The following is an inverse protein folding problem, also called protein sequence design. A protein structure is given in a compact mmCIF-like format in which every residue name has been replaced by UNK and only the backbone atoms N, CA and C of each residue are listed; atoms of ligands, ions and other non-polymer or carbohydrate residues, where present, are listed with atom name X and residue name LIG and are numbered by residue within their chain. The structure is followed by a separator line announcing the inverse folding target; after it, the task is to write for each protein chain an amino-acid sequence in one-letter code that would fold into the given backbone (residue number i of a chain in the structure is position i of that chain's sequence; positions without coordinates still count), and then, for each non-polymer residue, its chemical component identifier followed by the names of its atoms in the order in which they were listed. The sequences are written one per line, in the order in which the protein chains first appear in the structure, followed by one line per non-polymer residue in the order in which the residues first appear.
data_IF_304958717616
#
_entry.id   IF_304958717616
#
_cell.length_a   1.000
_cell.length_b   1.000
_cell.length_c   1.000
_cell.angle_alpha   90.00
_cell.angle_beta   90.00
_cell.angle_gamma   90.00
#
_symmetry.space_group_name_H-M   'P 1'
#
loop_
_entity.id
_entity.type
_entity.pdbx_description
1 polymer ?
#
# COMPACT_ATOMS: atom_id res chain seq x y z
N UNK A 1 2.01 7.33 8.35
CA UNK A 1 1.26 6.89 9.50
C UNK A 1 0.61 7.92 10.36
N UNK A 2 -0.73 7.59 10.71
CA UNK A 2 -1.41 8.10 11.89
C UNK A 2 -1.20 8.10 13.31
N UNK A 3 -1.25 8.64 14.43
CA UNK A 3 -1.67 8.07 15.52
C UNK A 3 -2.17 9.50 16.31
N UNK A 4 -3.44 8.52 16.90
CA UNK A 4 -4.91 9.11 17.49
C UNK A 4 -5.41 8.00 18.19
N UNK A 5 -6.21 8.57 19.43
CA UNK A 5 -6.72 8.25 20.23
C UNK A 5 -8.38 7.48 19.22
N UNK A 6 -8.81 6.37 20.38
CA UNK A 6 -9.72 6.01 19.84
C UNK A 6 -10.85 6.77 19.58
N UNK A 7 -11.98 7.10 18.49
CA UNK A 7 -12.37 8.20 18.69
C UNK A 7 -14.25 8.07 19.23
N UNK A 8 -14.26 6.72 19.50
CA UNK A 8 -15.41 6.87 20.49
C UNK A 8 -15.15 7.65 21.85
N UNK A 9 -14.18 7.62 22.00
CA UNK A 9 -14.01 8.36 23.66
C UNK A 9 -13.34 9.82 23.24
N UNK A 10 -12.12 9.93 22.57
CA UNK A 10 -11.61 10.98 22.35
C UNK A 10 -12.55 12.25 21.28
N UNK A 11 -13.55 11.74 20.80
CA UNK A 11 -14.23 12.95 19.86
C UNK A 11 -15.49 12.86 19.96
N UNK A 12 -16.28 11.86 20.81
CA UNK A 12 -17.98 12.64 21.61
C UNK A 12 -17.94 13.48 21.81
N UNK A 13 -19.35 14.27 20.89
CA UNK A 13 -19.71 15.76 21.11
C UNK A 13 -19.73 16.28 22.21
N UNK A 14 -19.91 15.63 23.12
CA UNK A 14 -20.29 15.84 24.46
C UNK A 14 -18.78 16.58 25.42
N UNK A 15 -17.68 15.78 24.63
CA UNK A 15 -16.31 16.20 25.17
C UNK A 15 -15.68 17.33 24.09
N UNK A 16 -16.18 17.61 23.07
CA UNK A 16 -15.50 18.38 22.13
C UNK A 16 -16.69 19.54 21.39
N UNK A 17 -17.80 20.37 21.94
CA UNK A 17 -18.71 21.29 21.77
C UNK A 17 -18.34 22.08 20.59
N UNK A 18 -17.01 21.96 20.18
CA UNK A 18 -16.60 22.65 18.70
C UNK A 18 -17.58 22.59 17.22
N UNK A 19 -17.90 23.39 16.30
CA UNK A 19 -18.49 23.14 15.18
C UNK A 19 -17.51 21.83 14.14
N UNK A 20 -18.22 21.15 13.63
CA UNK A 20 -18.00 19.94 13.38
C UNK A 20 -16.94 20.40 12.06
N UNK A 21 -15.79 19.49 11.90
CA UNK A 21 -14.38 19.94 10.91
C UNK A 21 -13.46 20.95 11.60
N UNK A 22 -13.99 21.72 12.60
CA UNK A 22 -12.27 22.19 13.24
C UNK A 22 -11.44 21.46 14.26
N UNK A 23 -11.92 20.30 14.36
CA UNK A 23 -11.23 18.70 15.39
C UNK A 23 -10.83 17.94 14.21
N UNK A 24 -9.35 17.47 14.40
CA UNK A 24 -8.93 16.36 13.28
C UNK A 24 -10.08 15.30 13.70
N UNK A 25 -10.87 14.65 12.28
CA UNK A 25 -11.58 13.30 12.62
C UNK A 25 -10.59 12.15 11.78
N UNK A 26 -10.91 11.00 12.51
CA UNK A 26 -10.68 9.63 11.95
C UNK A 26 -10.72 10.11 10.54
N UNK A 27 -9.60 9.05 9.84
CA UNK A 27 -9.36 8.46 8.76
C UNK A 27 -10.50 8.89 7.52
N UNK A 28 -10.12 9.71 6.45
CA UNK A 28 -10.23 10.15 5.40
C UNK A 28 -10.05 11.58 4.31
N UNK A 29 -9.81 12.41 5.07
CA UNK A 29 -9.33 13.66 5.27
C UNK A 29 -8.31 13.89 4.44
N UNK A 30 -7.14 13.07 4.72
CA UNK A 30 -5.98 12.90 4.76
C UNK A 30 -5.52 11.97 3.22
N UNK A 31 -6.62 11.15 2.98
CA UNK A 31 -6.66 10.33 1.73
C UNK A 31 -7.20 11.44 0.46
N UNK A 32 -8.30 12.34 0.52
CA UNK A 32 -8.31 13.56 -0.46
C UNK A 32 -7.10 13.96 -0.48
N UNK A 33 -6.47 14.20 0.16
CA UNK A 33 -5.08 15.05 -0.29
C UNK A 33 -3.91 14.04 -1.07
N UNK A 34 -4.17 13.03 -1.47
CA UNK A 34 -3.47 12.09 -2.08
C UNK A 34 -1.91 11.68 -0.97
N UNK A 35 -2.06 11.93 0.09
CA UNK A 35 -1.16 11.15 1.23
C UNK A 35 -1.86 9.53 1.29
N UNK A 36 -0.63 9.23 1.25
CA UNK A 36 -0.69 7.41 1.26
C UNK A 36 -0.77 6.96 2.73
N UNK A 37 -1.51 6.53 3.36
CA UNK A 37 -1.80 5.89 4.93
C UNK A 37 -1.58 4.68 4.75
N UNK A 38 -1.03 3.95 6.18
CA UNK A 38 -0.67 2.76 6.52
C UNK A 38 -2.14 2.77 7.36
N UNK A 39 -2.23 3.78 8.22
CA UNK A 39 -3.84 3.83 8.37
C UNK A 39 -4.76 4.07 8.17
N UNK A 40 -4.96 4.58 6.87
CA UNK A 40 -6.38 4.74 5.94
C UNK A 40 -7.38 5.01 7.07
N UNK A 41 -8.49 5.60 6.24
CA UNK A 41 -10.06 5.02 6.66
C UNK A 41 -10.70 3.51 6.93
N UNK A 42 -11.50 3.17 7.61
CA UNK A 42 -11.52 1.86 7.85
C UNK A 42 -10.26 0.76 7.58
N UNK A 43 -9.28 0.77 7.41
CA UNK A 43 -8.01 -0.14 7.15
C UNK A 43 -8.63 -1.07 6.87
N UNK A 44 -8.79 -1.71 5.87
CA UNK A 44 -8.90 -3.24 5.08
C UNK A 44 -8.01 -4.24 6.24
N UNK A 45 -8.32 -4.47 7.48
CA UNK A 45 -7.42 -4.85 8.93
C UNK A 45 -6.42 -6.09 7.98
N UNK A 46 -5.87 -5.17 7.23
CA UNK A 46 -4.48 -7.05 6.97
C UNK A 46 -4.08 -7.48 7.86
N UNK A 47 -3.94 -8.90 7.10
CA UNK A 47 -3.76 -9.52 8.54
C UNK A 47 -2.09 -8.94 9.41
N UNK A 48 -1.53 -8.52 8.74
CA UNK A 48 -0.05 -8.23 9.11
C UNK A 48 -0.58 -6.85 9.65
N UNK A 49 -0.67 -6.27 9.71
CA UNK A 49 -1.26 -4.61 10.23
C UNK A 49 -1.71 -5.00 11.64
N UNK A 50 -3.34 -5.76 11.24
CA UNK A 50 -3.73 -6.06 12.43
C UNK A 50 -2.96 -6.55 13.81
N UNK A 51 -1.91 -8.15 13.23
CA UNK A 51 -0.88 -8.26 13.91
C UNK A 51 0.03 -7.70 14.40
N UNK A 52 0.46 -6.64 13.27
CA UNK A 52 2.38 -6.47 13.93
C UNK A 52 1.88 -4.43 14.21
N UNK A 53 0.45 -4.21 14.41
CA UNK A 53 0.47 -2.70 14.79
C UNK A 53 -0.78 -2.56 15.96
N UNK A 54 -1.49 -3.63 15.97
CA UNK A 54 -2.71 -3.44 16.91
C UNK A 54 -3.40 -2.34 16.52
N UNK A 55 -3.80 -1.90 15.00
CA UNK A 55 -4.76 -1.13 14.66
C UNK A 55 -6.30 -1.80 14.92
N UNK A 56 -7.05 -0.81 15.18
CA UNK A 56 -8.59 -0.97 15.23
C UNK A 56 -9.69 -0.73 14.13
N UNK A 57 -10.60 -1.06 13.91
CA UNK A 57 -11.96 -0.50 12.83
C UNK A 57 -11.85 0.74 12.54
N UNK A 58 -11.19 1.93 13.14
CA UNK A 58 -11.20 3.07 12.07
C UNK A 58 -9.81 3.31 11.87
N UNK A 59 -8.82 2.74 12.26
CA UNK A 59 -7.46 3.03 12.00
C UNK A 59 -7.14 3.62 13.23
N UNK A 60 -7.17 3.72 14.36
CA UNK A 60 -6.87 3.85 15.53
C UNK A 60 -5.80 2.90 16.12
N UNK A 61 -4.55 3.13 16.48
CA UNK A 61 -3.88 2.39 17.05
C UNK A 61 -3.89 2.66 18.53
N UNK A 62 -3.88 1.17 18.86
CA UNK A 62 -2.83 0.77 20.61
C UNK A 62 -2.09 2.11 20.92
N UNK A 63 -2.38 2.72 22.15
CA UNK A 63 -1.28 4.01 22.30
C UNK A 63 -0.07 3.46 22.71
N UNK A 64 0.03 2.28 23.45
CA UNK A 64 1.27 1.14 24.05
C UNK A 64 1.98 1.35 22.78
N UNK A 65 1.22 0.62 21.51
CA UNK A 65 1.89 -0.05 20.52
C UNK A 65 2.08 1.39 19.55
N UNK A 66 1.91 2.65 19.96
CA UNK A 66 2.43 3.65 19.04
C UNK A 66 3.25 4.12 20.22
N UNK A 67 3.65 4.24 21.23
CA UNK A 67 5.02 4.81 21.93
C UNK A 67 5.64 3.84 22.06
N UNK A 68 5.71 2.70 21.64
CA UNK A 68 6.59 1.49 20.85
C UNK A 68 7.24 1.97 19.68
N UNK A 69 5.99 1.93 18.66
CA UNK A 69 6.69 2.67 17.37
C UNK A 69 7.59 3.55 17.13
N UNK A 70 6.99 4.72 17.48
CA UNK A 70 7.59 6.13 17.93
C UNK A 70 8.84 5.86 18.76
N UNK A 71 9.05 5.65 19.57
CA UNK A 71 10.00 5.34 20.57
C UNK A 71 11.29 4.16 20.33
N UNK A 72 11.19 3.39 19.17
CA UNK A 72 12.08 2.22 19.34
C UNK A 72 11.92 1.70 17.98
N UNK A 73 11.17 2.10 17.29
CA UNK A 73 10.92 1.77 15.39
C UNK A 73 10.92 3.02 14.82
N UNK A 74 11.10 3.94 15.00
CA UNK A 74 11.34 5.01 13.95
C UNK A 74 12.60 5.24 14.31
N UNK A 75 13.49 4.47 14.35
CA UNK A 75 14.82 4.74 13.81
C UNK A 75 14.85 4.68 12.16
N UNK A 76 16.49 4.19 11.92
CA UNK A 76 16.61 4.08 9.71
C UNK A 76 16.89 2.45 9.86
N UNK A 77 17.06 1.73 11.31
CA UNK A 77 16.88 0.42 10.89
C UNK A 77 15.11 -0.20 12.03
N UNK A 78 14.33 0.59 12.04
CA UNK A 78 13.02 0.36 13.04
C UNK A 78 12.40 0.13 11.96
N UNK A 79 11.34 -0.34 12.20
CA UNK A 79 10.17 -0.90 11.59
C UNK A 79 9.54 -0.26 10.41
N UNK A 80 9.50 1.30 10.78
CA UNK A 80 8.60 2.46 10.57
C UNK A 80 10.05 2.54 9.05
N UNK A 81 11.34 2.54 8.88
CA UNK A 81 11.77 2.83 7.89
C UNK A 81 11.93 1.55 6.85
N UNK A 82 11.53 0.22 7.70
CA UNK A 82 11.85 -0.73 6.64
C UNK A 82 10.22 -0.62 5.85
N UNK A 83 9.43 -0.58 6.44
CA UNK A 83 8.00 -0.25 6.10
C UNK A 83 7.88 1.05 4.80
N UNK A 84 8.81 1.60 4.73
CA UNK A 84 8.65 2.92 4.04
C UNK A 84 8.06 4.11 4.60
N UNK A 85 7.94 3.65 5.97
CA UNK A 85 6.68 4.95 6.09
C UNK A 85 8.40 6.22 6.70
N UNK A 86 7.91 7.56 5.88
CA UNK A 86 8.68 8.43 6.30
C UNK A 86 7.83 9.54 6.71
N UNK A 87 6.62 9.78 6.83
CA UNK A 87 5.70 10.67 7.44
C UNK A 87 4.83 10.04 8.28
N UNK A 88 5.00 10.67 9.96
CA UNK A 88 4.01 10.65 10.95
C UNK A 88 3.24 11.40 11.01
N UNK A 89 1.79 11.66 11.82
CA UNK A 89 0.90 12.54 11.75
C UNK A 89 0.56 12.09 13.29
N UNK A 90 0.57 12.88 13.79
CA UNK A 90 0.55 12.42 15.89
C UNK A 90 -0.78 13.77 15.73
N UNK A 91 -1.88 13.60 16.79
CA UNK A 91 -2.63 13.94 17.12
C UNK A 91 -2.22 14.90 18.74
N UNK A 92 -3.12 15.76 18.83
CA UNK A 92 -2.55 16.58 20.44
C UNK A 92 -2.63 16.07 21.29
N UNK A 93 -3.92 15.12 21.49
CA UNK A 93 -4.20 13.95 22.70
C UNK A 93 -3.63 12.91 22.97
N UNK A 94 -2.43 12.85 22.12
CA UNK A 94 -0.81 11.36 21.97
C UNK A 94 -0.02 12.45 21.77
N UNK A 95 0.69 13.39 22.50
CA UNK A 95 1.84 14.32 22.29
C UNK A 95 3.34 13.55 21.91
N UNK A 96 3.34 12.02 21.57
CA UNK A 96 4.32 11.22 21.36
C UNK A 96 5.19 11.83 20.61
N UNK A 97 6.82 11.95 21.42
CA UNK A 97 8.20 12.39 20.17
C UNK A 97 8.38 10.96 19.91
N UNK A 98 8.58 11.18 18.36
CA UNK A 98 9.26 10.40 17.35
C UNK A 98 11.27 10.44 18.10
N UNK A 99 11.52 9.27 18.06
CA UNK A 99 12.95 8.72 18.61
C UNK A 99 13.54 7.78 17.39
N UNK A 100 14.76 8.42 17.31
CA UNK A 100 15.42 9.50 17.65
C UNK A 100 15.10 10.77 17.15
N UNK A 101 15.72 11.75 17.51
CA UNK A 101 15.15 13.48 17.40
C UNK A 101 16.11 13.54 15.62
N UNK A 102 17.06 12.77 15.55
CA UNK A 102 18.14 13.57 14.52
C UNK A 102 17.18 12.54 13.22
N UNK A 103 16.07 11.47 13.29
CA UNK A 103 16.04 11.27 12.04
C UNK A 103 14.73 11.91 11.56
N UNK A 104 13.79 12.95 12.64
CA UNK A 104 12.76 13.52 12.18
C UNK A 104 13.09 15.06 12.17
N UNK A 105 11.88 15.92 10.93
CA UNK A 105 11.87 17.43 11.47
C UNK A 105 10.04 17.03 11.62
N UNK A 106 10.08 18.51 12.18
CA UNK A 106 8.30 19.15 12.40
C UNK A 106 8.07 20.08 11.48
N UNK A 107 7.63 19.35 10.45
CA UNK A 107 7.01 20.09 9.14
C UNK A 107 5.68 20.70 9.48
N UNK A 108 5.14 20.11 10.43
CA UNK A 108 3.48 21.42 10.46
C UNK A 108 3.32 21.34 12.09
N UNK A 109 3.09 22.20 13.07
CA UNK A 109 2.30 22.03 14.05
C UNK A 109 1.39 23.09 14.55
N UNK A 110 0.36 22.65 15.11
CA UNK A 110 -1.01 23.72 15.32
C UNK A 110 -1.55 22.95 16.84
N UNK A 111 -3.10 23.58 16.67
CA UNK A 111 -3.96 23.05 17.60
C UNK A 111 -4.12 21.69 17.74
N UNK A 112 -4.28 21.15 16.71
CA UNK A 112 -4.81 19.86 16.16
C UNK A 112 -3.64 18.56 16.40
N UNK A 113 -2.43 19.06 16.40
CA UNK A 113 -1.38 17.78 16.07
C UNK A 113 -0.35 18.26 15.57
N UNK A 114 0.77 17.17 15.85
CA UNK A 114 1.80 17.47 14.73
C UNK A 114 2.59 16.27 13.56
N UNK A 115 2.98 17.32 12.34
CA UNK A 115 3.53 16.36 11.47
C UNK A 115 5.16 15.87 11.49
N UNK A 116 5.32 15.17 11.56
CA UNK A 116 6.97 14.72 11.50
C UNK A 116 7.26 14.30 10.29
N UNK A 117 8.33 14.45 9.59
CA UNK A 117 8.74 13.75 8.53
C UNK A 117 10.20 13.49 8.30
N UNK A 118 10.69 12.35 7.97
CA UNK A 118 11.78 11.69 8.05
C UNK A 118 13.15 12.81 7.33
N UNK A 119 14.02 13.31 8.25
CA UNK A 119 15.23 13.89 7.44
C UNK A 119 16.05 12.93 6.23
N UNK A 120 16.19 13.69 5.28
CA UNK A 120 16.67 13.34 4.24
C UNK A 120 15.59 13.09 2.48
N UNK A 121 15.94 12.45 1.79
CA UNK A 121 15.47 11.70 0.46
C UNK A 121 14.35 10.63 0.74
N UNK A 122 12.99 10.75 0.40
CA UNK A 122 11.73 10.19 0.48
C UNK A 122 12.58 8.35 0.89
N UNK A 123 12.06 7.56 1.17
CA UNK A 123 12.51 5.89 1.24
C UNK A 123 12.27 5.45 -0.23
N UNK A 124 12.73 5.14 -1.09
CA UNK A 124 12.29 4.12 -2.20
C UNK A 124 11.87 3.44 -1.97
N UNK A 125 10.86 3.04 -3.12
CA UNK A 125 10.03 2.32 -2.58
C UNK A 125 10.44 0.32 -3.37
N UNK A 126 11.27 0.33 -3.66
CA UNK A 126 11.86 -0.85 -3.64
C UNK A 126 13.25 -0.26 -3.22
N UNK A 127 13.75 -1.32 -2.21
CA UNK A 127 15.11 -0.83 -1.56
C UNK A 127 15.38 -2.36 -1.24
N UNK A 128 16.89 -2.64 -0.87
CA UNK A 128 17.53 -3.39 -0.23
C UNK A 128 16.45 -3.77 1.55
N UNK A 129 16.23 -4.61 1.83
CA UNK A 129 16.08 -4.91 3.48
C UNK A 129 17.50 -5.39 4.03
N UNK A 130 17.80 -4.55 4.61
CA UNK A 130 19.23 -4.88 5.48
C UNK A 130 18.86 -5.31 6.72
N UNK A 131 18.67 -6.16 7.57
CA UNK A 131 18.07 -7.29 8.65
C UNK A 131 19.33 -6.81 9.61
N UNK A 132 19.01 -6.37 10.98
CA UNK A 132 20.48 -6.77 12.16
C UNK A 132 21.25 -8.12 11.71
N UNK A 133 22.41 -8.44 11.94
CA UNK A 133 23.14 -9.79 11.43
C UNK A 133 22.76 -10.09 10.67
N UNK A 134 21.63 -10.06 9.45
CA UNK A 134 22.41 -10.55 8.23
C UNK A 134 23.26 -9.86 6.88
N UNK A 135 23.79 -10.80 6.76
CA UNK A 135 24.67 -10.65 5.56
C UNK A 135 23.99 -10.16 4.47
N UNK A 136 23.80 -9.47 3.55
CA UNK A 136 22.95 -8.95 2.46
C UNK A 136 24.22 -8.63 1.06
N UNK A 137 23.87 -9.40 0.00
CA UNK A 137 24.59 -8.44 -0.82
C UNK A 137 24.39 -7.00 -0.94
N UNK A 138 25.67 -6.20 -1.76
CA UNK A 138 25.52 -4.97 -2.08
C UNK A 138 24.36 -5.06 -3.68
N UNK A 139 23.63 -3.88 -3.21
CA UNK A 139 22.38 -4.29 -4.68
C UNK A 139 22.17 -3.22 -4.75
N UNK A 140 22.20 -2.38 -6.21
CA UNK A 140 22.12 -1.24 -6.80
C UNK A 140 20.05 -1.96 -7.47
N UNK A 141 19.50 -0.79 -7.20
CA UNK A 141 18.30 -0.78 -8.01
C UNK A 141 17.75 0.46 -8.60
N UNK A 142 17.98 0.17 -9.69
CA UNK A 142 17.37 1.84 -10.99
C UNK A 142 15.49 1.26 -11.00
N UNK A 143 14.96 1.89 -10.26
CA UNK A 143 13.48 1.87 -10.82
C UNK A 143 13.24 2.79 -12.00
N UNK A 144 12.63 1.97 -12.96
CA UNK A 144 12.09 2.15 -14.24
C UNK A 144 10.60 2.59 -14.47
N UNK A 145 9.74 1.29 -13.51
CA UNK A 145 8.34 2.21 -13.82
C UNK A 145 7.92 1.50 -11.91
N UNK A 146 7.09 2.52 -11.61
CA UNK A 146 6.27 2.64 -10.35
C UNK A 146 5.05 3.14 -10.18
N UNK A 147 4.28 2.03 -10.59
CA UNK A 147 2.71 2.07 -11.03
C UNK A 147 1.65 1.39 -9.66
N UNK A 148 0.55 2.09 -9.80
CA UNK A 148 -0.54 1.38 -8.67
C UNK A 148 -0.20 0.07 -8.53
N UNK A 149 -0.13 -0.85 -9.58
CA UNK A 149 -0.26 -1.86 -9.53
C UNK A 149 1.07 -2.98 -9.95
N UNK A 150 1.59 -1.86 -10.34
CA UNK A 150 3.31 -2.65 -10.92
C UNK A 150 4.59 -2.04 -10.48
N UNK A 151 5.69 -2.01 -10.23
CA UNK A 151 7.19 -2.14 -10.48
C UNK A 151 7.63 -2.69 -11.16
N UNK A 152 9.14 -2.03 -11.54
CA UNK A 152 9.93 -2.54 -12.65
C UNK A 152 11.11 -1.73 -12.58
N UNK A 153 12.17 -2.64 -11.97
CA UNK A 153 13.28 -2.16 -11.97
C UNK A 153 14.68 -3.25 -12.41
N UNK A 154 15.52 -2.36 -12.92
CA UNK A 154 16.93 -2.98 -12.87
C UNK A 154 17.25 -3.49 -11.99
N UNK A 155 18.30 -4.40 -11.33
CA UNK A 155 18.77 -4.85 -10.45
C UNK A 155 20.24 -5.30 -10.81
N UNK A 156 21.09 -5.26 -10.06
CA UNK A 156 22.58 -5.27 -9.92
C UNK A 156 23.28 -5.91 -8.71
N UNK A 157 23.36 -7.52 -8.10
CA UNK A 157 23.91 -7.61 -6.95
C UNK A 157 25.46 -7.80 -7.57
N UNK A 158 26.53 -6.47 -6.44
CA UNK A 158 27.57 -6.93 -6.81
C UNK A 158 28.57 -7.33 -5.78
N UNK A 159 29.36 -8.28 -5.73
CA UNK A 159 30.19 -8.71 -4.35
C UNK A 159 29.48 -9.60 -4.16
N UNK A 160 28.69 -10.18 -3.68
CA UNK A 160 27.83 -11.07 -3.18
C UNK A 160 28.12 -12.39 -2.71
N UNK A 161 28.63 -12.67 -2.13
CA UNK A 161 28.93 -14.19 -2.33
C UNK A 161 27.44 -14.72 -1.42
N UNK A 162 26.66 -13.71 -0.92
CA UNK A 162 25.25 -14.51 -0.61
C UNK A 162 23.62 -13.97 -1.08
N UNK A 163 22.67 -14.25 -0.78
CA UNK A 163 21.49 -13.64 -1.53
C UNK A 163 20.83 -12.37 -0.92
N UNK A 164 20.25 -11.58 -1.74
CA UNK A 164 19.86 -10.07 -1.69
C UNK A 164 18.37 -10.61 -1.19
N UNK A 165 17.92 -9.55 -0.36
CA UNK A 165 16.63 -9.54 0.40
C UNK A 165 16.08 -8.23 -0.44
N UNK A 166 15.18 -8.14 -0.99
CA UNK A 166 14.24 -6.28 -1.77
C UNK A 166 12.99 -6.71 -1.01
N UNK A 167 12.87 -5.37 -0.23
CA UNK A 167 11.46 -4.84 0.05
C UNK A 167 10.90 -4.00 -0.71
N UNK A 168 9.71 -4.03 -0.86
CA UNK A 168 8.55 -3.16 -1.42
C UNK A 168 7.46 -2.61 -0.71
N UNK A 169 7.81 -1.02 -0.33
CA UNK A 169 6.80 -0.48 0.30
C UNK A 169 5.62 -0.08 0.07
N UNK A 170 5.00 -1.04 0.09
CA UNK A 170 3.34 -1.52 -0.25
C UNK A 170 2.94 -2.33 0.46
N UNK A 171 1.51 -2.10 0.99
CA UNK A 171 0.53 -2.84 1.67
C UNK A 171 0.65 -4.34 0.83
N UNK A 172 1.12 -5.92 1.49
CA UNK A 172 0.93 -6.97 1.55
C UNK A 172 -0.31 -7.41 1.69
N UNK A 173 -0.47 -7.86 -0.04
CA UNK A 173 -1.86 -9.03 0.22
C UNK A 173 -1.30 -10.21 -0.58
N UNK A 174 -2.38 -11.10 -0.52
CA UNK A 174 -2.09 -12.51 -1.11
C UNK A 174 -2.03 -12.05 -2.89
N UNK A 175 -1.29 -12.63 -4.39
CA UNK A 175 -1.66 -11.97 -5.25
C UNK A 175 -0.57 -11.28 -5.89
N UNK A 176 0.74 -11.05 -5.17
CA UNK A 176 1.84 -10.49 -5.69
C UNK A 176 2.29 -11.29 -6.47
N UNK A 177 3.18 -11.26 -7.75
CA UNK A 177 3.64 -11.94 -8.73
C UNK A 177 5.01 -11.52 -8.83
N UNK A 178 6.03 -11.77 -9.12
CA UNK A 178 7.73 -11.46 -9.23
C UNK A 178 7.90 -12.29 -10.37
N UNK A 179 8.50 -11.32 -11.03
CA UNK A 179 9.77 -12.54 -12.29
C UNK A 179 10.88 -11.51 -12.29
N UNK A 180 11.82 -12.46 -12.36
CA UNK A 180 13.10 -11.65 -12.91
C UNK A 180 13.72 -12.54 -14.48
N UNK A 181 13.92 -11.75 -15.14
CA UNK A 181 14.06 -11.83 -16.35
C UNK A 181 13.00 -12.83 -16.71
N UNK A 182 11.91 -12.52 -16.49
CA UNK A 182 10.70 -12.84 -16.96
C UNK A 182 10.46 -14.58 -16.10
N UNK A 183 11.58 -14.73 -15.93
CA UNK A 183 11.35 -16.33 -15.00
C UNK A 183 10.56 -16.32 -13.23
N UNK A 184 9.94 -16.56 -13.21
CA UNK A 184 9.13 -16.44 -11.67
C UNK A 184 9.85 -16.21 -10.43
N UNK A 185 9.95 -15.53 -9.09
CA UNK A 185 10.49 -15.87 -8.11
C UNK A 185 9.40 -15.55 -7.45
N UNK A 186 9.80 -16.20 -6.16
CA UNK A 186 9.12 -16.29 -5.15
C UNK A 186 8.89 -14.84 -4.33
N UNK A 187 7.29 -14.44 -3.69
CA UNK A 187 7.28 -13.08 -3.38
C UNK A 187 6.54 -13.60 -1.87
N UNK A 188 7.76 -13.31 -0.89
CA UNK A 188 7.21 -13.26 0.78
C UNK A 188 6.68 -12.32 0.87
N UNK A 189 6.54 -12.45 2.32
CA UNK A 189 6.67 -10.77 3.27
C UNK A 189 7.06 -10.63 4.49
N UNK A 190 7.51 -9.62 4.45
CA UNK A 190 7.53 -8.79 5.80
C UNK A 190 7.04 -8.30 6.80
N UNK A 191 6.54 -9.35 7.52
CA UNK A 191 5.91 -9.43 9.04
C UNK A 191 4.37 -9.27 8.20
N UNK A 192 4.10 -9.96 7.36
CA UNK A 192 2.86 -10.13 6.77
C UNK A 192 2.66 -8.18 6.24
N UNK A 193 3.36 -7.49 6.42
CA UNK A 193 3.19 -5.83 6.42
C UNK A 193 3.46 -5.27 4.85
N UNK A 194 4.26 -6.01 4.10
CA UNK A 194 4.84 -5.45 3.20
C UNK A 194 5.43 -6.64 1.80
N UNK A 195 5.31 -6.55 1.03
CA UNK A 195 5.84 -7.70 -0.18
C UNK A 195 7.62 -7.45 -0.05
N UNK A 196 8.15 -9.00 -0.30
CA UNK A 196 9.54 -9.15 -0.23
C UNK A 196 9.93 -10.24 -1.49
N UNK A 197 10.77 -9.83 -1.69
CA UNK A 197 11.65 -11.03 -2.85
C UNK A 197 13.14 -11.14 -2.29
N UNK A 198 13.64 -12.49 -2.47
CA UNK A 198 14.54 -13.19 -2.25
C UNK A 198 15.72 -13.15 -3.82
N UNK A 199 16.85 -12.53 -3.37
CA UNK A 199 17.31 -12.34 -4.81
C UNK A 199 19.07 -13.51 -4.90
N UNK A 200 19.20 -14.54 -5.66
CA UNK A 200 20.49 -15.00 -5.71
C UNK A 200 21.31 -13.82 -5.56
N UNK A 201 22.83 -14.02 -5.10
CA UNK A 201 23.90 -13.92 -5.22
C UNK A 201 24.60 -13.59 -6.94
N UNK A 202 24.79 -12.47 -6.81
CA UNK A 202 25.25 -12.04 -8.71
C UNK A 202 24.33 -12.26 -9.58
N UNK A 203 22.86 -11.99 -8.84
CA UNK A 203 21.66 -11.43 -9.76
C UNK A 203 22.13 -10.53 -10.57
N UNK A 204 21.75 -10.24 -11.98
CA UNK A 204 21.60 -9.14 -13.00
C UNK A 204 20.76 -9.52 -13.56
N UNK A 205 19.64 -8.39 -13.70
CA UNK A 205 18.77 -8.22 -15.07
C UNK A 205 17.44 -7.68 -14.07
N UNK A 206 16.15 -7.66 -14.86
CA UNK A 206 14.75 -6.93 -14.87
C UNK A 206 14.26 -7.37 -13.62
N UNK A 207 14.10 -6.99 -12.69
CA UNK A 207 12.47 -7.11 -11.64
C UNK A 207 11.39 -6.75 -12.14
N UNK A 208 10.56 -7.60 -12.10
CA UNK A 208 8.69 -6.80 -12.33
C UNK A 208 8.24 -7.83 -11.40
N UNK A 209 7.93 -6.81 -10.91
CA UNK A 209 6.46 -7.30 -9.56
C UNK A 209 5.31 -6.81 -9.95
N UNK A 210 4.10 -7.37 -10.18
CA UNK A 210 2.86 -6.82 -10.26
C UNK A 210 1.97 -7.52 -8.82
N UNK A 211 0.90 -6.60 -8.77
CA UNK A 211 -0.45 -7.40 -7.88
C UNK A 211 -1.32 -7.95 -9.16
N UNK A 212 -1.49 -9.42 -9.10
CA UNK A 212 -2.61 -10.11 -9.97
C UNK A 212 -3.08 -11.40 -9.29
N UNK A 213 -3.60 -11.02 -8.01
CA UNK A 213 -4.41 -12.47 -7.58
C UNK A 213 -5.27 -12.71 -8.62
N UNK A 214 -5.62 -13.95 -8.29
CA UNK A 214 -5.97 -14.92 -9.30
C UNK A 214 -7.38 -15.18 -9.55
N UNK A 215 -7.93 -14.12 -8.19
CA UNK A 215 -9.90 -13.96 -8.18
C UNK A 215 -9.91 -12.54 -9.46
N UNK A 216 -9.29 -11.19 -9.78
CA UNK A 216 -9.41 -10.61 -10.62
C UNK A 216 -9.04 -11.28 -11.61
N UNK A 217 -8.28 -12.15 -12.50
CA UNK A 217 -8.32 -12.58 -13.28
C UNK A 217 -9.46 -13.59 -13.46
N UNK A 218 -10.01 -14.87 -12.40
CA UNK A 218 -11.46 -14.99 -12.87
C UNK A 218 -12.59 -13.79 -13.11
N UNK A 219 -12.83 -13.02 -12.32
CA UNK A 219 -13.56 -12.11 -12.38
C UNK A 219 -13.67 -11.59 -13.75
N UNK A 220 -12.57 -11.17 -14.15
CA UNK A 220 -12.14 -10.90 -15.81
C UNK A 220 -12.76 -11.68 -16.66
N UNK A 221 -12.83 -12.96 -16.61
CA UNK A 221 -12.73 -13.90 -17.63
C UNK A 221 -14.56 -13.94 -17.95
N UNK A 222 -15.09 -13.88 -16.10
CA UNK A 222 -16.29 -14.12 -16.20
C UNK A 222 -17.16 -12.71 -17.06
N UNK A 223 -16.55 -11.70 -16.48
CA UNK A 223 -17.07 -10.63 -17.13
C UNK A 223 -17.03 -10.05 -18.86
N UNK A 224 -16.11 -10.44 -19.47
CA UNK A 224 -15.62 -10.73 -20.59
C UNK A 224 -16.84 -11.87 -21.70
N UNK A 225 -16.98 -12.97 -20.96
CA UNK A 225 -18.06 -13.86 -21.54
C UNK A 225 -19.28 -13.31 -21.04
N UNK A 226 -19.63 -12.45 -19.56
CA UNK A 226 -21.06 -12.37 -20.12
C UNK A 226 -21.29 -11.03 -21.05
N UNK A 227 -19.85 -9.96 -21.15
CA UNK A 227 -20.17 -9.37 -22.20
C UNK A 227 -20.51 -9.73 -23.64
N UNK A 228 -19.67 -10.82 -24.18
CA UNK A 228 -19.94 -11.73 -25.30
C UNK A 228 -21.35 -11.93 -25.50
N UNK A 229 -21.90 -12.83 -24.55
CA UNK A 229 -22.86 -13.78 -25.11
C UNK A 229 -24.03 -11.59 -24.81
N UNK A 230 -24.03 -11.64 -24.34
CA UNK A 230 -25.06 -9.88 -24.07
C UNK A 230 -25.06 -9.43 -25.59
N UNK A 231 -23.43 -9.08 -25.48
CA UNK A 231 -23.80 -8.60 -27.26
C UNK A 231 -24.17 -9.68 -28.33
N UNK A 232 -23.89 -10.34 -28.18
CA UNK A 232 -24.19 -11.34 -28.87
C UNK A 232 -25.76 -11.90 -29.75
N UNK A 233 -26.51 -11.61 -27.90
CA UNK A 233 -27.62 -11.73 -28.00
C UNK A 233 -28.46 -10.45 -28.76
N UNK A 234 -27.87 -9.22 -28.15
CA UNK A 234 -28.69 -8.25 -29.13
C UNK A 234 -28.15 -7.70 -30.14
N UNK A 235 -27.31 -8.10 -30.91
CA UNK A 235 -26.57 -7.89 -32.30
C UNK A 235 -27.76 -9.64 -33.16
N UNK A 236 -28.00 -10.14 -32.50
CA UNK A 236 -28.80 -11.35 -33.06
C UNK A 236 -30.35 -10.35 -33.04
N UNK A 237 -30.90 -10.13 -31.76
CA UNK A 237 -32.36 -9.52 -31.65
C UNK A 237 -32.15 -8.25 -32.81
N UNK A 238 -31.57 -6.97 -33.43
CA UNK A 238 -31.17 -6.35 -33.64
C UNK A 238 -31.32 -7.54 -35.35
N UNK A 239 -30.68 -8.06 -35.81
CA UNK A 239 -30.76 -8.44 -37.09
C UNK A 239 -31.92 -9.24 -37.18
N UNK A 240 -32.61 -9.57 -36.22
CA UNK A 240 -33.99 -10.20 -36.60
C UNK A 240 -35.12 -9.23 -36.58
N UNK A 241 -34.46 -7.96 -36.03
CA UNK A 241 -35.71 -7.09 -36.05
C UNK A 241 -36.19 -6.57 -37.69
N UNK A 242 -34.53 -6.35 -37.73
CA UNK A 242 -33.82 -5.90 -39.33
C UNK A 242 -34.64 -6.59 -40.39
N UNK A 243 -34.75 -7.67 -39.99
CA UNK A 243 -35.23 -9.08 -41.37
C UNK A 243 -36.91 -8.91 -41.19
N UNK A 244 -37.31 -8.84 -40.16
CA UNK A 244 -38.93 -8.58 -39.96
C UNK A 244 -39.66 -7.75 -40.53
N UNK A 245 -38.44 -6.46 -40.63
CA UNK A 245 -38.97 -5.43 -41.49
C UNK A 245 -39.15 -4.73 -42.73
N UNK A 246 -38.04 -5.64 -43.08
CA UNK A 246 -38.02 -5.86 -44.46
C UNK A 246 -38.78 -7.13 -45.05
N UNK A 247 -39.38 -7.92 -44.60
CA UNK A 247 -40.48 -8.30 -44.90
C UNK A 247 -41.79 -8.08 -45.07
N UNK A 248 -41.81 -7.28 -43.94
CA UNK A 248 -43.29 -6.52 -44.08
C UNK A 248 -43.47 -5.44 -45.59
N UNK A 249 -42.62 -4.57 -45.40
CA UNK A 249 -42.44 -3.85 -46.80
C UNK A 249 -42.59 -4.36 -47.85
N UNK A 250 -41.96 -6.02 -48.43
CA UNK A 250 -42.56 -6.05 -49.25
C UNK A 250 -43.69 -7.26 -49.91
N UNK A 251 -44.49 -6.99 -48.89
CA UNK A 251 -45.90 -7.68 -49.00
C UNK A 251 -46.71 -6.41 -48.85
N UNK A 252 -45.99 -5.12 -48.89
CA UNK A 252 -47.22 -4.38 -49.00
C UNK A 252 -46.80 -3.24 -50.69
N UNK A 253 -46.27 -4.01 -51.65
CA UNK A 253 -46.47 -3.15 -53.19
C UNK A 253 -46.95 -4.11 -53.62
#
# INVERSE_FOLDING_TARGET
LSIYPPPENAYRLENHPQPVGRVTRPGSTSMWSGVRLVNGYSPIRGAGVGMAWAFYTHGEIDLSMADYLVGYEAGPNGLLAQVGVDGVIVARQCPMILKPASEWTIIHKDVEGTVYQRVGPPLARLRPLLLPNEKSSETKVHVIEDSRQRIVADIDTWNGVESAQLIFSRPYFDGYVATLNGKNIAVNSYKALVPTVRLPAGTRGRLTMVYRPWWLVLGGVVAGMSLLIFGGGMWRAIRERRRGSSGQAALSS
#
